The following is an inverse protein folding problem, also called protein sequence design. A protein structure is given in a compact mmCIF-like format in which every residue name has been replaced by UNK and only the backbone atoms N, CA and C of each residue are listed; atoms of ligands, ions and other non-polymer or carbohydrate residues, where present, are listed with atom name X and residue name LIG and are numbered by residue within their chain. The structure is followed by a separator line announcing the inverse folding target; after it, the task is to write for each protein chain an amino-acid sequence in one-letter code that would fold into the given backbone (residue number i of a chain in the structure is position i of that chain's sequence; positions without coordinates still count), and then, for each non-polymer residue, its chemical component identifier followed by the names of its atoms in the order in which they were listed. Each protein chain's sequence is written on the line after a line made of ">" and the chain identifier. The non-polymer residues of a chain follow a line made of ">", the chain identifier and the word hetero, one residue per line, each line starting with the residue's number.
data_IF_558908398498
#
_entry.id   IF_558908398498
#
_cell.length_a   1.000
_cell.length_b   1.000
_cell.length_c   1.000
_cell.angle_alpha   90.00
_cell.angle_beta   90.00
_cell.angle_gamma   90.00
#
_symmetry.space_group_name_H-M   'P 1'
#
loop_
_entity.id
_entity.type
_entity.pdbx_description
1 polymer ?
#
# COMPACT_ATOMS: atom_id res chain seq x y z
N UNK A 1 -4.42 18.55 2.32
CA UNK A 1 -3.89 17.88 1.45
C UNK A 1 -4.07 16.73 1.51
N UNK A 2 -3.43 15.94 0.24
CA UNK A 2 -3.81 14.38 0.09
C UNK A 2 -2.05 13.86 -0.66
N UNK A 3 -1.89 12.36 -0.75
CA UNK A 3 -0.89 11.63 -1.30
C UNK A 3 -0.76 12.44 -2.58
N UNK A 4 -1.14 12.13 -3.48
CA UNK A 4 -1.06 12.56 -4.36
C UNK A 4 -0.75 14.01 -4.96
N UNK A 5 -1.02 14.98 -4.08
CA UNK A 5 -0.26 15.98 -4.13
C UNK A 5 0.93 16.40 -3.87
N UNK A 6 0.99 15.75 -2.02
CA UNK A 6 2.86 15.64 -2.38
C UNK A 6 3.68 14.84 -3.35
N UNK A 7 2.96 13.60 -4.12
CA UNK A 7 3.76 13.22 -5.33
C UNK A 7 4.09 14.35 -6.62
N UNK A 8 3.13 15.16 -6.51
CA UNK A 8 3.34 16.43 -7.60
C UNK A 8 4.19 17.07 -7.00
N UNK A 9 4.16 17.84 -5.62
CA UNK A 9 5.53 18.29 -5.11
C UNK A 9 6.64 18.37 -5.09
N UNK A 10 6.72 16.94 -4.99
CA UNK A 10 8.24 15.99 -4.85
C UNK A 10 8.71 16.05 -6.14
N UNK A 11 8.00 15.87 -7.13
CA UNK A 11 8.09 16.16 -8.35
C UNK A 11 8.83 17.28 -9.10
N UNK A 12 8.00 18.26 -8.85
CA UNK A 12 7.91 19.36 -9.10
C UNK A 12 9.39 20.16 -8.43
N UNK A 13 9.83 19.93 -7.34
CA UNK A 13 10.83 19.67 -6.69
C UNK A 13 12.49 19.24 -6.85
N UNK A 14 11.66 18.53 -8.22
CA UNK A 14 13.00 17.32 -8.37
C UNK A 14 13.52 15.96 -7.24
N UNK A 15 12.70 16.28 -6.24
CA UNK A 15 13.34 14.94 -5.33
C UNK A 15 12.96 13.95 -5.46
N UNK A 16 11.72 13.72 -6.13
CA UNK A 16 11.50 12.21 -6.32
C UNK A 16 10.24 12.68 -7.47
N UNK A 17 10.94 11.22 -8.53
CA UNK A 17 9.78 10.82 -9.64
C UNK A 17 8.65 9.48 -9.71
N UNK A 18 8.91 9.27 -7.84
CA UNK A 18 8.26 7.89 -7.50
C UNK A 18 7.10 7.54 -8.44
N UNK A 19 5.90 8.74 -8.30
CA UNK A 19 4.73 8.51 -9.06
C UNK A 19 4.59 7.97 -10.31
N UNK A 20 5.07 9.02 -10.66
CA UNK A 20 5.34 8.97 -12.55
C UNK A 20 5.86 7.84 -12.76
N UNK A 21 6.47 7.35 -12.68
CA UNK A 21 7.02 5.78 -13.03
C UNK A 21 6.38 4.65 -13.12
N UNK A 22 4.92 4.92 -13.12
CA UNK A 22 3.72 3.77 -12.89
C UNK A 22 2.68 4.76 -13.36
N UNK A 23 2.17 4.27 -14.83
CA UNK A 23 1.07 5.10 -14.97
C UNK A 23 -0.34 4.65 -14.34
N UNK A 24 -1.13 5.96 -14.25
CA UNK A 24 -2.18 5.35 -13.11
C UNK A 24 -1.69 4.64 -11.60
N UNK A 25 -0.98 5.33 -10.91
CA UNK A 25 -0.28 5.09 -10.12
C UNK A 25 -1.23 5.42 -8.69
N UNK A 26 -2.09 4.98 -7.80
CA UNK A 26 -2.63 5.25 -6.66
C UNK A 26 -2.22 5.05 -5.20
N UNK A 27 -2.49 5.90 -4.39
CA UNK A 27 -1.90 5.70 -2.99
C UNK A 27 -2.57 4.61 -2.40
N UNK A 28 -2.09 3.42 -2.02
CA UNK A 28 -2.51 2.20 -1.71
C UNK A 28 -1.45 1.71 -0.80
N UNK A 29 -2.51 0.99 0.03
CA UNK A 29 -1.33 -0.11 1.48
C UNK A 29 -1.98 -1.41 0.93
N UNK A 30 -0.45 -1.69 0.99
CA UNK A 30 0.02 -3.13 0.77
C UNK A 30 -0.44 -4.18 1.37
N UNK A 31 -1.74 -5.26 1.15
CA UNK A 31 -1.96 -5.89 2.10
C UNK A 31 -1.33 -7.96 1.89
N UNK A 32 -0.79 -7.85 0.86
CA UNK A 32 -0.64 -9.49 0.78
C UNK A 32 0.18 -9.35 -0.87
N UNK A 33 1.34 -10.43 -0.75
CA UNK A 33 1.98 -10.73 -1.68
C UNK A 33 1.95 -12.21 -2.01
N UNK A 34 1.78 -12.70 -2.96
CA UNK A 34 1.19 -14.00 -3.55
C UNK A 34 2.34 -14.31 -4.86
N UNK A 35 3.02 -14.79 -4.45
CA UNK A 35 4.26 -16.04 -5.51
C UNK A 35 3.26 -17.25 -6.03
N UNK A 36 3.47 -17.32 -7.89
CA UNK A 36 3.22 -18.46 -8.27
C UNK A 36 1.40 -19.07 -7.80
N UNK A 37 0.43 -18.28 -8.31
CA UNK A 37 -0.73 -18.63 -7.83
C UNK A 37 -1.33 -19.39 -8.87
N UNK A 38 -1.60 -20.77 -8.23
CA UNK A 38 -1.97 -22.15 -9.04
C UNK A 38 -3.41 -22.21 -9.39
N UNK A 39 -4.40 -21.49 -8.77
CA UNK A 39 -5.70 -21.54 -9.02
C UNK A 39 -5.98 -19.72 -9.01
N UNK A 40 -5.63 -18.95 -9.89
CA UNK A 40 -6.49 -17.62 -9.93
C UNK A 40 -7.70 -17.17 -9.93
N UNK A 41 -8.64 -17.85 -10.95
CA UNK A 41 -10.20 -18.00 -10.38
C UNK A 41 -10.46 -18.20 -9.09
N UNK A 42 -10.59 -19.13 -8.41
CA UNK A 42 -10.65 -19.15 -7.18
C UNK A 42 -10.55 -18.15 -6.37
N UNK A 43 -9.07 -18.03 -5.88
CA UNK A 43 -8.49 -16.48 -5.64
C UNK A 43 -9.03 -15.32 -5.66
N UNK A 44 -9.36 -15.22 -7.11
CA UNK A 44 -10.09 -14.07 -7.57
C UNK A 44 -11.64 -14.15 -7.09
N UNK A 45 -11.92 -15.10 -6.84
CA UNK A 45 -14.00 -15.26 -6.32
C UNK A 45 -13.49 -15.30 -4.56
N UNK A 46 -12.87 -15.85 -3.95
CA UNK A 46 -12.22 -15.68 -3.04
C UNK A 46 -12.54 -14.27 -2.73
N UNK A 47 -11.22 -13.29 -2.49
CA UNK A 47 -11.13 -12.04 -2.53
C UNK A 47 -12.32 -11.26 -3.27
N UNK A 48 -13.00 -11.27 -3.73
CA UNK A 48 -14.08 -10.71 -4.15
C UNK A 48 -15.45 -10.85 -3.14
N UNK A 49 -15.89 -12.42 -2.82
CA UNK A 49 -16.61 -12.70 -1.47
C UNK A 49 -16.09 -12.03 -0.27
N UNK A 50 -15.11 -12.28 0.10
CA UNK A 50 -14.33 -11.11 0.79
C UNK A 50 -14.91 -10.12 0.82
N UNK A 51 -14.44 -9.00 0.01
CA UNK A 51 -14.78 -7.57 0.18
C UNK A 51 -16.27 -7.16 0.04
N UNK A 52 -17.12 -8.23 -0.14
CA UNK A 52 -19.11 -7.82 -0.14
C UNK A 52 -18.77 -7.82 0.82
N UNK A 53 -18.28 -8.56 2.09
CA UNK A 53 -18.62 -8.59 3.80
C UNK A 53 -18.18 -7.54 4.08
N UNK A 54 -17.50 -6.64 3.58
CA UNK A 54 -16.45 -5.69 4.54
C UNK A 54 -16.72 -3.89 3.99
N UNK A 55 -16.92 -3.13 5.03
CA UNK A 55 -17.37 -1.95 5.15
C UNK A 55 -16.36 -1.09 4.86
N UNK A 56 -16.12 0.04 4.40
CA UNK A 56 -14.87 0.52 4.08
C UNK A 56 -13.96 1.31 5.22
N UNK A 57 -12.99 0.99 5.56
CA UNK A 57 -11.99 1.80 6.96
C UNK A 57 -11.39 2.82 7.03
N UNK A 58 -11.86 3.57 7.91
CA UNK A 58 -11.81 4.64 8.05
C UNK A 58 -9.63 5.10 8.77
N UNK A 59 -9.08 5.47 7.72
CA UNK A 59 -7.79 5.80 8.21
C UNK A 59 -7.29 7.26 8.90
N UNK A 60 -6.12 7.23 9.82
CA UNK A 60 -5.83 8.55 9.75
C UNK A 60 -3.88 8.35 9.79
N UNK A 61 -3.06 9.07 8.77
CA UNK A 61 -1.78 8.79 8.43
C UNK A 61 -1.09 9.94 9.09
N UNK A 62 -1.01 10.27 10.20
CA UNK A 62 -0.01 10.86 11.33
C UNK A 62 1.28 10.96 11.55
N UNK A 63 1.90 9.73 11.14
CA UNK A 63 3.44 9.45 10.74
C UNK A 63 4.28 9.48 9.59
N UNK A 64 5.28 10.66 9.29
CA UNK A 64 6.22 10.02 8.27
C UNK A 64 7.08 9.28 8.90
N UNK A 65 7.42 8.22 7.93
CA UNK A 65 8.42 6.79 8.16
C UNK A 65 9.15 6.44 7.32
N UNK A 66 10.79 6.02 7.31
CA UNK A 66 11.20 5.36 6.67
C UNK A 66 11.64 3.58 7.17
N UNK A 67 11.41 2.83 6.24
CA UNK A 67 12.23 1.67 6.59
C UNK A 67 14.20 1.94 6.59
N UNK A 68 14.85 1.28 7.55
CA UNK A 68 16.24 1.55 7.35
C UNK A 68 16.75 0.92 5.88
N UNK A 69 17.52 1.56 5.72
CA UNK A 69 18.40 1.72 4.75
C UNK A 69 17.58 1.20 2.90
N UNK A 70 16.27 1.49 3.37
CA UNK A 70 15.41 1.37 1.94
C UNK A 70 15.32 2.55 1.04
N UNK A 71 15.69 3.70 1.19
CA UNK A 71 15.28 4.80 0.42
C UNK A 71 13.75 5.13 0.22
N UNK A 72 13.07 4.44 0.95
CA UNK A 72 11.53 4.99 1.12
C UNK A 72 10.87 5.76 1.91
N UNK A 73 10.30 6.73 1.81
CA UNK A 73 9.60 7.56 2.33
C UNK A 73 7.95 7.34 2.55
N UNK A 74 7.61 7.31 3.60
CA UNK A 74 6.17 6.55 4.24
C UNK A 74 5.70 7.38 4.48
N UNK A 75 3.86 7.43 4.70
CA UNK A 75 2.95 7.71 5.88
C UNK A 75 2.86 6.44 6.29
N UNK A 76 2.89 6.08 7.90
CA UNK A 76 2.04 4.82 8.50
C UNK A 76 0.95 5.43 9.53
N UNK A 77 -0.03 4.31 8.72
CA UNK A 77 -1.83 4.49 9.89
C UNK A 77 -1.29 4.62 11.10
N UNK A 78 -1.78 5.22 12.09
CA UNK A 78 -2.64 4.73 13.06
C UNK A 78 -3.01 3.45 13.13
N UNK A 79 -2.62 2.64 14.06
CA UNK A 79 -3.22 1.16 13.61
C UNK A 79 -4.39 0.77 14.72
N UNK A 80 -5.43 0.06 14.31
CA UNK A 80 -6.70 0.19 14.95
C UNK A 80 -6.59 -1.23 14.86
N UNK A 81 -8.14 -1.72 15.65
CA UNK A 81 -8.47 -2.76 15.59
C UNK A 81 -9.31 -3.55 14.41
N UNK A 82 -9.72 -2.40 13.67
CA UNK A 82 -10.86 -2.95 12.38
C UNK A 82 -9.79 -3.08 11.47
N UNK A 83 -8.19 -2.35 11.21
CA UNK A 83 -7.38 -2.76 10.04
C UNK A 83 -6.80 -3.32 10.35
N UNK A 84 -6.53 -4.00 11.26
CA UNK A 84 -5.74 -5.63 11.80
C UNK A 84 -6.20 -7.12 11.86
N UNK A 85 -7.71 -6.54 12.06
CA UNK A 85 -8.68 -7.80 11.66
C UNK A 85 -8.68 -8.12 10.22
N UNK A 86 -9.30 -6.92 9.26
CA UNK A 86 -9.29 -6.89 8.04
C UNK A 86 -8.02 -7.44 7.19
N UNK A 87 -6.94 -7.27 7.83
CA UNK A 87 -5.98 -7.82 7.60
C UNK A 87 -5.73 -9.68 7.67
N UNK A 88 -6.12 -9.36 8.86
CA UNK A 88 -6.18 -10.69 9.29
C UNK A 88 -6.90 -11.88 9.15
N UNK A 89 -8.26 -11.28 8.50
CA UNK A 89 -9.06 -12.19 8.01
C UNK A 89 -8.87 -12.35 6.83
N UNK A 90 -8.50 -11.53 5.80
CA UNK A 90 -8.04 -11.46 4.68
C UNK A 90 -6.96 -12.72 4.47
N UNK A 91 -5.70 -12.72 5.39
CA UNK A 91 -4.82 -13.82 5.09
C UNK A 91 -5.49 -15.24 5.31
N UNK A 92 -6.69 -15.39 6.67
CA UNK A 92 -6.93 -16.69 6.89
C UNK A 92 -8.13 -17.00 5.76
N UNK A 93 -8.62 -16.07 4.98
CA UNK A 93 -9.49 -16.48 3.51
C UNK A 93 -8.62 -16.83 2.20
N UNK A 94 -7.70 -16.05 2.32
CA UNK A 94 -6.62 -16.86 1.18
C UNK A 94 -5.24 -17.55 1.58
N UNK A 95 -5.36 -18.55 2.58
CA UNK A 95 -4.20 -19.15 3.63
C UNK A 95 -3.46 -20.31 2.25
N UNK A 96 -4.61 -20.93 1.35
CA UNK A 96 -4.55 -22.10 0.67
C UNK A 96 -3.52 -21.42 0.07
N UNK A 97 -3.26 -20.20 -0.85
CA UNK A 97 -2.65 -19.63 -1.52
C UNK A 97 -1.31 -19.38 -1.14
N UNK A 98 -1.22 -18.89 0.31
CA UNK A 98 0.13 -18.29 0.34
C UNK A 98 1.23 -19.85 0.48
N UNK A 99 2.03 -19.31 -0.38
CA UNK A 99 3.10 -20.45 -0.46
C UNK A 99 4.47 -19.77 -0.03
N UNK A 100 4.29 -18.52 0.48
CA UNK A 100 5.54 -17.73 1.03
C UNK A 100 5.01 -17.02 2.27
N UNK A 101 5.27 -18.32 3.25
CA UNK A 101 5.06 -17.46 4.92
C UNK A 101 5.77 -16.75 5.31
N UNK A 102 7.20 -16.22 4.76
CA UNK A 102 8.01 -15.22 4.86
C UNK A 102 7.67 -13.63 5.00
N UNK A 103 7.03 -13.17 4.18
CA UNK A 103 6.66 -12.52 3.66
C UNK A 103 6.42 -11.17 4.59
N UNK A 104 6.96 -10.00 4.47
CA UNK A 104 6.39 -8.79 5.47
C UNK A 104 5.17 -8.13 5.63
N UNK A 105 4.27 -8.97 4.41
CA UNK A 105 3.05 -8.73 4.90
C UNK A 105 2.26 -9.66 5.43
N UNK A 106 2.75 -10.98 6.03
CA UNK A 106 2.46 -11.65 6.95
C UNK A 106 1.62 -10.79 8.10
N UNK A 107 0.35 -11.98 8.63
CA UNK A 107 -0.04 -11.43 10.05
C UNK A 107 1.45 -11.44 11.43
N UNK A 108 0.96 -10.55 11.90
CA UNK A 108 1.63 -10.08 13.54
C UNK A 108 3.11 -9.45 12.42
N UNK A 109 3.78 -9.23 11.33
CA UNK A 109 4.96 -9.04 10.94
C UNK A 109 4.74 -7.62 10.22
N UNK A 110 3.34 -7.69 9.30
CA UNK A 110 2.68 -6.32 8.87
C UNK A 110 2.73 -5.06 9.21
N UNK A 111 3.59 -4.10 8.53
CA UNK A 111 3.69 -2.56 8.63
C UNK A 111 2.99 -1.75 7.60
N UNK A 112 2.21 -1.64 8.22
CA UNK A 112 1.24 -1.36 6.91
C UNK A 112 1.22 0.84 6.56
N UNK A 113 1.45 0.45 5.49
CA UNK A 113 2.39 2.39 4.69
C UNK A 113 1.40 2.32 3.73
N UNK A 114 1.72 3.76 3.28
CA UNK A 114 1.35 4.13 1.80
C UNK A 114 2.92 4.97 1.78
N UNK A 115 2.85 4.45 0.11
CA UNK A 115 4.38 5.33 0.02
C UNK A 115 4.35 6.38 -0.99
N UNK A 116 5.03 7.38 -0.07
CA UNK A 116 5.29 8.76 -0.44
C UNK A 116 6.25 8.88 -1.93
N UNK A 117 7.30 8.17 -1.93
CA UNK A 117 8.77 8.11 -2.57
C UNK A 117 9.47 6.93 -2.01
N UNK A 118 10.08 6.33 -3.48
CA UNK A 118 10.66 4.88 -3.63
C UNK A 118 12.19 5.08 -3.96
N UNK A 119 13.24 4.82 -4.01
CA UNK A 119 14.62 4.36 -4.56
C UNK A 119 14.96 5.83 -4.69
N UNK A 120 14.91 6.33 -3.43
CA UNK A 120 15.80 7.54 -2.58
C UNK A 120 17.20 6.81 -2.39
N UNK A 121 17.99 8.50 -3.22
CA UNK A 121 19.40 8.40 -2.38
C UNK A 121 19.01 8.49 -0.97
N UNK A 122 20.36 8.45 0.17
CA UNK A 122 20.26 8.89 1.38
C UNK A 122 20.04 10.27 1.84
N UNK A 123 20.77 11.07 0.64
CA UNK A 123 20.78 12.58 0.55
C UNK A 123 19.62 12.88 -0.05
N UNK A 124 18.35 12.50 -0.97
CA UNK A 124 16.94 12.83 -1.39
C UNK A 124 16.57 12.33 -0.56
N UNK A 125 16.45 11.11 0.18
CA UNK A 125 15.23 10.73 1.80
C UNK A 125 15.21 11.85 2.42
N UNK A 126 16.36 12.43 2.64
CA UNK A 126 16.75 13.11 3.90
C UNK A 126 15.70 14.59 3.41
N UNK A 127 16.26 15.33 2.10
CA UNK A 127 15.59 16.41 1.52
C UNK A 127 13.62 16.17 1.11
N UNK A 128 13.31 15.24 0.33
CA UNK A 128 11.75 14.67 0.78
C UNK A 128 11.24 14.34 2.15
N UNK A 129 12.07 13.99 3.28
CA UNK A 129 11.71 14.28 4.65
C UNK A 129 11.70 15.19 4.87
N UNK A 130 12.43 16.46 5.19
CA UNK A 130 12.63 17.77 5.15
C UNK A 130 11.62 18.48 4.60
N UNK A 131 11.31 17.93 3.47
CA UNK A 131 10.33 18.42 2.71
C UNK A 131 8.87 18.53 3.31
N UNK A 132 8.61 17.01 3.55
CA UNK A 132 7.31 16.33 3.56
C UNK A 132 6.76 16.87 5.17
N UNK A 133 7.64 16.66 6.01
CA UNK A 133 7.27 17.04 7.52
C UNK A 133 6.89 18.48 7.96
N UNK A 134 7.52 19.46 7.29
CA UNK A 134 6.93 21.01 7.35
C UNK A 134 5.65 21.22 6.69
N UNK A 135 5.31 20.22 5.67
CA UNK A 135 3.79 20.68 5.16
C UNK A 135 2.82 19.63 5.64
N UNK A 136 3.35 18.63 5.81
CA UNK A 136 2.55 17.22 6.38
C UNK A 136 1.77 17.30 7.25
N UNK A 137 0.03 18.19 7.49
CA UNK A 137 -0.97 17.68 8.79
C UNK A 137 -1.26 16.41 8.14
N UNK A 138 -1.63 15.45 9.53
CA UNK A 138 -1.53 14.18 9.92
C UNK A 138 -3.45 14.00 8.81
N UNK A 139 -2.95 13.00 7.56
CA UNK A 139 -3.85 13.24 6.40
C UNK A 139 -4.51 12.12 7.26
N UNK A 140 -6.13 12.01 6.64
CA UNK A 140 -7.12 11.16 6.96
C UNK A 140 -7.74 10.40 5.40
N UNK A 141 -8.20 9.14 5.50
CA UNK A 141 -8.71 8.68 4.25
C UNK A 141 -9.16 7.43 4.76
N UNK A 142 -9.85 6.98 3.48
CA UNK A 142 -10.60 5.71 3.83
C UNK A 142 -10.32 4.90 2.80
N UNK A 143 -9.95 3.29 3.43
CA UNK A 143 -9.70 1.69 2.29
C UNK A 143 -11.35 1.86 1.58
N UNK A 144 -11.50 2.12 0.44
CA UNK A 144 -12.84 2.08 -0.08
C UNK A 144 -12.71 0.59 -0.99
N UNK A 145 -11.84 0.30 -1.16
CA UNK A 145 -11.84 -1.09 -2.16
C UNK A 145 -10.33 -1.93 -1.89
N UNK A 146 -10.19 -3.14 -2.77
CA UNK A 146 -9.27 -4.24 -2.54
C UNK A 146 -8.60 -4.02 -4.18
N UNK A 147 -7.47 -3.74 -4.28
CA UNK A 147 -7.46 -4.38 -6.07
C UNK A 147 -6.10 -5.52 -6.06
N UNK A 148 -6.22 -6.39 -6.96
CA UNK A 148 -5.19 -7.44 -7.43
C UNK A 148 -4.47 -6.64 -8.32
N UNK A 149 -3.20 -6.78 -7.95
CA UNK A 149 -2.02 -6.31 -9.11
C UNK A 149 -1.45 -7.60 -9.40
N UNK A 150 -0.89 -7.50 -10.60
CA UNK A 150 -0.17 -8.73 -11.08
C UNK A 150 1.20 -7.61 -11.35
N UNK A 151 2.26 -8.80 -11.28
CA UNK A 151 3.76 -8.00 -11.56
C UNK A 151 4.37 -8.20 -12.55
N UNK A 152 4.89 -8.32 -13.42
CA UNK A 152 5.52 -9.12 -14.26
C UNK A 152 7.44 -8.77 -14.37
N UNK A 153 8.43 -9.71 -14.68
CA UNK A 153 9.62 -9.60 -14.35
C UNK A 153 10.29 -8.56 -14.91
N UNK A 154 9.87 -7.96 -16.16
CA UNK A 154 9.83 -6.69 -16.59
C UNK A 154 9.61 -5.54 -15.75
N UNK A 155 9.10 -5.46 -14.59
CA UNK A 155 8.10 -4.69 -13.84
C UNK A 155 7.30 -4.00 -14.53
N UNK A 156 6.60 -4.48 -14.99
CA UNK A 156 5.06 -4.12 -15.69
C UNK A 156 4.48 -4.47 -14.36
N UNK A 157 3.44 -3.32 -14.19
CA UNK A 157 2.02 -3.73 -12.97
C UNK A 157 0.91 -3.60 -13.60
N UNK A 158 -0.02 -4.64 -13.62
CA UNK A 158 -1.08 -4.72 -14.21
C UNK A 158 -2.39 -4.72 -13.48
N UNK A 159 -3.14 -3.94 -13.11
CA UNK A 159 -4.92 -4.18 -12.28
C UNK A 159 -5.47 -5.50 -13.25
N UNK A 160 -5.68 -6.66 -12.14
CA UNK A 160 -6.53 -8.17 -12.66
C UNK A 160 -7.31 -7.42 -12.40
N UNK A 161 -8.30 -7.38 -11.12
CA UNK A 161 -9.29 -6.75 -10.83
C UNK A 161 -9.64 -5.61 -9.33
N UNK A 162 -10.11 -5.04 -9.16
CA UNK A 162 -10.78 -4.31 -8.35
C UNK A 162 -12.47 -4.59 -7.72
N UNK A 163 -12.30 -4.83 -6.23
CA UNK A 163 -13.46 -4.81 -5.33
C UNK A 163 -13.80 -3.34 -4.80
N UNK A 164 -14.42 -3.04 -3.98
CA UNK A 164 -15.62 -2.14 -3.70
C UNK A 164 -16.14 -2.46 -2.19
N UNK A 165 -15.35 -1.83 -1.26
CA UNK A 165 -15.86 -2.07 0.15
C UNK A 165 -17.31 -1.34 0.43
N UNK A 166 -18.19 -2.20 1.37
CA UNK A 166 -19.10 -0.56 1.73
C UNK A 166 -19.61 0.31 2.15
N UNK A 167 -19.74 1.57 1.68
CA UNK A 167 -19.78 2.94 1.69
C UNK A 167 -19.95 3.18 3.47
#
# INVERSE_FOLDING_TARGET
>A
MEVRHFWRELEDAKISNYASRVSNRCPHLTLGSYNHLTDRADFIQRLHDFCQGQSAIVLTLPLLSSFAQSGALLLTPQVNRELLNFHQDLHATLAQFDSDRVSFYQPQSWIPHVTLANYLTARDLMAAFGYCEKRLDPLRGRITGVSLLEIFEDKQVVKVCEFDLKA
#
